data_IF_878243273181
#
_entry.id   IF_878243273181
#
_cell.length_a   1.000
_cell.length_b   1.000
_cell.length_c   1.000
_cell.angle_alpha   90.00
_cell.angle_beta   90.00
_cell.angle_gamma   90.00
#
_symmetry.space_group_name_H-M   'P 1'
#
loop_
_entity.id
_entity.type
_entity.pdbx_description
1 polymer ?
#
# COMPACT_ATOMS: atom_id res chain seq x y z
N UNK A 1 22.21 2.08 12.56
CA UNK A 1 20.72 1.81 13.46
C UNK A 1 19.52 2.90 13.78
N UNK A 2 19.82 3.92 14.06
CA UNK A 2 18.83 4.75 14.57
C UNK A 2 18.02 5.15 13.01
N UNK A 3 18.34 5.81 12.41
CA UNK A 3 18.02 6.04 10.76
C UNK A 3 17.68 4.83 10.01
N UNK A 4 17.61 3.53 10.77
CA UNK A 4 17.20 1.90 9.94
C UNK A 4 15.73 2.34 10.56
N UNK A 5 15.36 2.60 12.12
CA UNK A 5 14.15 2.63 12.32
C UNK A 5 13.50 3.77 12.41
N UNK A 6 13.81 5.24 11.82
CA UNK A 6 12.93 6.14 11.62
C UNK A 6 12.66 5.80 10.20
N UNK A 7 13.26 5.53 9.38
CA UNK A 7 12.78 5.35 7.77
C UNK A 7 11.50 4.41 8.05
N UNK A 8 11.70 3.04 8.85
CA UNK A 8 10.48 1.90 8.85
C UNK A 8 9.57 2.99 9.81
N UNK A 9 9.69 3.62 10.71
CA UNK A 9 8.37 4.74 11.12
C UNK A 9 7.70 5.16 9.71
N UNK A 10 8.36 5.78 9.22
CA UNK A 10 7.81 7.01 8.33
C UNK A 10 6.92 6.16 7.50
N UNK A 11 7.76 5.07 6.64
CA UNK A 11 7.22 4.10 5.59
C UNK A 11 5.95 3.68 6.32
N UNK A 12 5.80 2.99 7.64
CA UNK A 12 4.76 2.75 8.52
C UNK A 12 3.48 3.41 8.63
N UNK A 13 4.07 4.62 8.89
CA UNK A 13 2.85 5.61 8.95
C UNK A 13 2.21 6.17 7.94
N UNK A 14 3.43 6.64 7.02
CA UNK A 14 2.59 6.98 5.49
C UNK A 14 1.88 5.39 5.11
N UNK A 15 2.36 4.46 5.13
CA UNK A 15 1.51 3.59 4.17
C UNK A 15 -0.11 3.04 5.45
N UNK A 16 -0.23 3.31 6.25
CA UNK A 16 -1.49 3.20 7.16
C UNK A 16 -2.26 4.67 7.28
N UNK A 17 -1.46 5.55 6.92
CA UNK A 17 -2.23 6.95 6.66
C UNK A 17 -2.85 6.65 5.53
N UNK A 18 -2.35 6.50 4.79
CA UNK A 18 -2.90 6.78 2.92
C UNK A 18 -3.42 5.36 2.19
N UNK A 19 -3.30 4.10 3.07
CA UNK A 19 -4.28 2.98 2.91
C UNK A 19 -5.76 3.31 3.34
N UNK A 20 -5.66 3.37 5.32
CA UNK A 20 -6.59 3.48 5.95
C UNK A 20 -7.32 4.58 6.39
N UNK A 21 -7.02 5.66 5.98
CA UNK A 21 -7.62 6.74 6.56
C UNK A 21 -7.65 8.11 6.22
N UNK A 22 -6.78 8.37 4.90
CA UNK A 22 -6.56 9.30 3.50
C UNK A 22 -8.08 8.72 2.68
N UNK A 23 -8.57 10.64 2.71
CA UNK A 23 -9.98 10.35 2.05
C UNK A 23 -9.71 11.26 0.66
N UNK A 24 -10.27 11.37 -0.67
CA UNK A 24 -10.23 12.00 -1.72
C UNK A 24 -11.38 11.80 -2.14
N UNK A 25 -12.27 12.54 -2.72
CA UNK A 25 -13.35 12.73 -3.81
C UNK A 25 -12.31 12.23 -5.31
N UNK A 26 -11.50 12.35 -5.68
CA UNK A 26 -10.84 12.05 -6.90
C UNK A 26 -10.41 10.18 -7.06
N UNK A 27 -11.27 9.83 -7.95
CA UNK A 27 -10.78 8.15 -8.00
C UNK A 27 -10.21 8.04 -9.26
N UNK A 28 -9.17 7.25 -9.45
CA UNK A 28 -8.95 7.05 -11.01
C UNK A 28 -8.75 5.58 -11.07
N UNK A 29 -9.86 5.16 -12.13
CA UNK A 29 -10.01 3.62 -12.43
C UNK A 29 -9.76 3.12 -13.88
N UNK A 30 -9.60 1.93 -13.73
CA UNK A 30 -8.82 0.72 -15.15
C UNK A 30 -9.85 0.11 -15.20
N UNK A 31 -10.47 0.10 -16.68
CA UNK A 31 -11.34 -1.25 -17.23
C UNK A 31 -11.35 -2.81 -16.20
N UNK A 32 -10.17 -2.96 -15.87
CA UNK A 32 -10.08 -4.34 -15.18
C UNK A 32 -10.88 -4.58 -13.71
N UNK A 33 -10.80 -3.03 -13.11
CA UNK A 33 -11.79 -3.40 -11.80
C UNK A 33 -13.54 -3.42 -11.68
N UNK A 34 -13.49 -3.31 -13.58
CA UNK A 34 -14.97 -4.22 -13.30
C UNK A 34 -14.57 -5.27 -13.73
N UNK A 35 -14.16 -5.67 -13.66
CA UNK A 35 -13.97 -7.56 -13.82
C UNK A 35 -14.19 -8.01 -11.90
N UNK A 36 -13.26 -7.11 -10.97
CA UNK A 36 -14.34 -7.46 -9.89
C UNK A 36 -15.30 -7.01 -8.92
N UNK A 37 -15.78 -6.46 -9.79
CA UNK A 37 -17.52 -6.36 -8.95
C UNK A 37 -18.12 -7.05 -9.03
N UNK A 38 -18.79 -7.17 -7.63
CA UNK A 38 -19.32 -8.19 -6.69
C UNK A 38 -18.85 -9.01 -5.26
N UNK A 39 -17.34 -8.76 -5.27
CA UNK A 39 -16.98 -9.12 -3.94
C UNK A 39 -16.97 -7.92 -3.40
N UNK A 40 -17.43 -7.71 -2.05
CA UNK A 40 -17.49 -6.74 -1.38
C UNK A 40 -16.06 -6.83 -0.28
N UNK A 41 -15.19 -7.48 -0.45
CA UNK A 41 -13.77 -7.72 -0.21
C UNK A 41 -12.93 -6.72 -1.03
N UNK A 42 -13.17 -6.74 -2.07
CA UNK A 42 -12.35 -6.59 -3.62
C UNK A 42 -13.17 -4.75 -4.00
N UNK A 43 -14.43 -4.60 -4.13
CA UNK A 43 -15.11 -3.51 -4.16
C UNK A 43 -14.26 -1.77 -3.73
N UNK A 44 -14.17 -1.21 -4.36
CA UNK A 44 -13.95 0.03 -4.05
C UNK A 44 -14.78 0.84 -4.45
N UNK A 45 -14.94 2.47 -3.82
CA UNK A 45 -15.82 3.12 -4.39
C UNK A 45 -15.61 3.39 -5.36
N UNK A 46 -16.33 3.11 -7.02
CA UNK A 46 -16.09 3.44 -7.99
C UNK A 46 -17.53 4.88 -8.31
N UNK A 47 -16.57 5.82 -8.46
CA UNK A 47 -17.38 6.81 -9.06
C UNK A 47 -18.55 7.55 -8.52
N UNK A 48 -18.13 7.39 -6.78
CA UNK A 48 -19.70 8.06 -6.06
C UNK A 48 -19.13 9.53 -6.20
N UNK A 49 -18.10 10.03 -6.30
CA UNK A 49 -17.90 11.26 -6.67
C UNK A 49 -17.67 11.95 -4.72
N UNK A 50 -17.95 11.00 -3.73
CA UNK A 50 -17.80 11.07 -2.32
C UNK A 50 -16.29 11.38 -1.83
N UNK A 51 -16.15 11.96 -0.99
CA UNK A 51 -15.13 12.58 0.21
C UNK A 51 -15.15 10.86 0.93
N UNK A 52 -14.09 10.18 0.81
CA UNK A 52 -14.09 8.61 1.37
C UNK A 52 -12.81 7.95 0.73
N UNK A 53 -13.00 7.35 1.65
CA UNK A 53 -10.83 6.11 1.61
C UNK A 53 -11.29 5.19 0.34
N UNK A 54 -10.88 5.48 -0.92
CA UNK A 54 -10.86 4.77 -2.65
C UNK A 54 -10.52 3.75 -1.93
N UNK A 55 -9.49 3.11 -1.15
CA UNK A 55 -9.00 1.88 -0.86
C UNK A 55 -10.22 1.02 -0.68
N UNK A 56 -9.87 -0.55 -1.19
CA UNK A 56 -10.58 -1.44 -1.02
C UNK A 56 -10.31 -1.92 0.25
N UNK A 57 -11.41 -3.05 0.61
CA UNK A 57 -11.23 -3.66 2.07
C UNK A 57 -10.20 -4.53 2.29
N UNK A 58 -9.74 -5.25 1.41
CA UNK A 58 -8.22 -5.98 0.84
C UNK A 58 -7.27 -5.14 1.04
N UNK A 59 -7.10 -4.27 0.35
CA UNK A 59 -6.03 -2.49 0.31
C UNK A 59 -6.21 -2.46 1.93
N UNK A 60 -7.22 -1.90 2.49
CA UNK A 60 -7.20 -1.66 4.02
C UNK A 60 -6.02 -2.82 5.45
N UNK A 61 -6.31 -3.80 4.59
CA UNK A 61 -5.59 -4.98 5.54
C UNK A 61 -4.07 -4.84 4.98
N UNK A 62 -3.83 -4.98 3.89
CA UNK A 62 -2.65 -4.49 3.53
C UNK A 62 -1.45 -4.22 3.81
N UNK A 63 -2.37 -2.87 3.96
CA UNK A 63 -1.80 -1.15 4.66
C UNK A 63 -1.34 -1.50 6.40
N UNK A 64 -2.02 -2.36 7.30
CA UNK A 64 -1.92 -2.60 8.60
C UNK A 64 -0.72 -3.85 8.52
N UNK A 65 -0.64 -4.77 7.25
CA UNK A 65 0.31 -6.01 7.37
C UNK A 65 1.84 -5.48 7.19
N UNK A 66 1.33 -4.02 6.09
CA UNK A 66 3.13 -3.42 5.75
C UNK A 66 3.41 -2.43 6.78
N UNK A 67 2.41 -1.83 7.76
CA UNK A 67 2.90 -0.93 9.19
C UNK A 67 3.73 -2.46 9.90
N UNK A 68 3.39 -3.31 9.98
CA UNK A 68 3.62 -4.35 10.82
C UNK A 68 5.13 -5.23 10.37
N UNK A 69 4.85 -5.25 8.58
CA UNK A 69 6.43 -5.09 8.22
C UNK A 69 7.47 -4.45 8.28
N UNK A 70 7.16 -3.32 8.35
CA UNK A 70 7.92 -2.14 8.60
C UNK A 70 8.65 -1.94 9.86
N UNK A 71 7.74 -1.82 10.98
CA UNK A 71 7.78 -2.22 12.29
C UNK A 71 8.60 -3.18 12.98
N UNK A 72 8.45 -4.52 12.29
CA UNK A 72 9.17 -5.57 12.38
C UNK A 72 10.72 -6.23 11.56
N UNK A 73 11.17 -5.51 10.54
CA UNK A 73 12.32 -5.45 9.38
C UNK A 73 13.34 -4.91 9.78
N UNK A 74 13.08 -4.06 10.77
CA UNK A 74 14.44 -3.25 11.21
C UNK A 74 15.35 -4.76 12.15
N UNK A 75 14.61 -5.41 12.54
CA UNK A 75 15.40 -6.37 13.61
C UNK A 75 16.22 -7.77 12.65
N UNK A 76 15.71 -7.81 11.16
CA UNK A 76 15.96 -8.73 10.92
C UNK A 76 17.96 -8.16 10.40
N UNK A 77 18.56 -9.18 9.62
CA UNK A 77 19.94 -9.01 9.37
C UNK A 77 19.56 -8.22 7.76
N UNK A 78 20.70 -7.69 7.20
CA UNK A 78 20.88 -7.03 6.39
C UNK A 78 20.08 -7.76 5.06
N UNK A 79 21.06 -8.63 4.80
CA UNK A 79 20.79 -9.66 3.54
C UNK A 79 19.20 -9.99 3.41
N UNK A 80 18.99 -10.69 4.47
CA UNK A 80 17.48 -10.86 4.65
C UNK A 80 16.22 -10.21 4.74
N UNK A 81 16.45 -9.02 5.45
CA UNK A 81 15.78 -7.97 5.20
C UNK A 81 15.63 -7.18 3.31
N UNK A 82 16.49 -7.36 3.28
CA UNK A 82 16.46 -6.55 1.53
C UNK A 82 16.16 -7.35 0.70
N UNK A 83 16.06 -8.77 0.62
CA UNK A 83 15.64 -10.12 0.02
C UNK A 83 14.29 -9.64 0.43
N UNK A 84 13.90 -9.75 1.21
CA UNK A 84 12.12 -10.18 1.15
C UNK A 84 11.27 -8.69 1.35
N UNK A 85 11.78 -7.32 2.16
CA UNK A 85 10.92 -6.08 1.63
C UNK A 85 10.84 -6.01 0.03
N UNK A 86 11.64 -6.08 -0.88
CA UNK A 86 11.58 -6.00 -2.16
C UNK A 86 10.81 -7.03 -2.57
N UNK A 87 10.87 -8.01 -1.87
CA UNK A 87 9.63 -9.23 -2.23
C UNK A 87 8.52 -8.54 -2.30
N UNK A 88 7.74 -8.35 -1.16
CA UNK A 88 6.76 -7.91 -0.92
C UNK A 88 6.17 -6.51 -1.01
N UNK A 89 6.71 -5.47 -1.20
CA UNK A 89 6.98 -3.91 -1.83
C UNK A 89 6.31 -4.36 -3.48
N UNK A 90 6.94 -5.18 -4.34
CA UNK A 90 6.82 -5.32 -5.32
C UNK A 90 5.87 -6.27 -5.80
N UNK A 91 5.80 -7.27 -4.58
CA UNK A 91 4.26 -7.79 -4.58
C UNK A 91 2.81 -7.19 -4.48
N UNK A 92 2.86 -6.47 -3.37
CA UNK A 92 2.18 -5.22 -3.26
C UNK A 92 1.57 -4.05 -4.31
N UNK A 93 2.81 -3.89 -5.32
CA UNK A 93 2.77 -2.74 -6.37
C UNK A 93 1.66 -3.59 -6.98
N UNK A 94 2.25 -4.98 -7.44
CA UNK A 94 1.63 -5.66 -9.03
C UNK A 94 -0.15 -5.70 -8.38
N UNK A 95 -0.25 -6.11 -6.98
CA UNK A 95 -2.07 -6.57 -6.43
C UNK A 95 -2.42 -5.14 -6.75
N UNK A 96 -2.06 -4.29 -6.26
CA UNK A 96 -2.48 -2.98 -6.22
C UNK A 96 -2.60 -2.43 -7.58
N UNK A 97 -1.91 -3.04 -8.69
CA UNK A 97 -2.05 -2.16 -10.09
C UNK A 97 -2.82 -3.06 -10.53
N UNK A 98 -3.11 -4.25 -9.91
CA UNK A 98 -4.60 -5.35 -10.96
C UNK A 98 -5.37 -4.43 -10.01
N UNK A 99 -5.66 -4.30 -8.91
CA UNK A 99 -6.85 -4.05 -8.04
C UNK A 99 -7.47 -2.82 -7.85
N UNK A 100 -6.97 -1.76 -7.66
CA UNK A 100 -6.58 -0.50 -7.28
C UNK A 100 -6.06 0.65 -7.73
N UNK A 101 -5.83 1.11 -8.85
CA UNK A 101 -5.65 2.09 -9.39
C UNK A 101 -5.13 3.43 -8.45
N UNK A 102 -5.59 3.77 -7.46
CA UNK A 102 -5.24 4.85 -6.39
C UNK A 102 -4.49 4.04 -5.30
N UNK A 103 -4.98 2.69 -5.04
CA UNK A 103 -3.87 2.15 -4.12
C UNK A 103 -2.29 1.77 -4.38
N UNK A 104 -2.32 2.01 -5.92
CA UNK A 104 -0.76 1.94 -6.56
C UNK A 104 0.10 3.19 -6.42
N UNK A 105 -0.56 4.25 -6.91
CA UNK A 105 -0.40 5.70 -6.77
C UNK A 105 -0.22 6.39 -5.86
N UNK A 106 -0.73 5.86 -4.72
CA UNK A 106 -0.71 6.36 -3.14
C UNK A 106 0.99 5.02 -2.77
N UNK A 107 0.97 4.11 -3.59
CA UNK A 107 2.35 3.31 -2.89
C UNK A 107 3.36 3.72 -3.76
N UNK A 108 3.44 4.70 -4.58
CA UNK A 108 4.57 5.18 -5.08
C UNK A 108 5.79 6.04 -4.41
N UNK A 109 5.95 6.58 -3.15
CA UNK A 109 6.61 7.13 -2.44
C UNK A 109 7.58 5.95 -2.25
N UNK A 110 6.31 4.85 -1.21
CA UNK A 110 7.59 3.44 -0.72
C UNK A 110 7.90 3.04 -2.06
N UNK A 111 8.01 2.43 -3.02
CA UNK A 111 8.34 2.21 -4.51
C UNK A 111 9.84 3.18 -5.01
N UNK A 112 9.66 4.35 -4.51
CA UNK A 112 10.89 4.95 -4.92
C UNK A 112 12.09 5.39 -3.78
N UNK A 113 11.21 5.61 -2.51
CA UNK A 113 12.17 5.09 -1.79
C UNK A 113 13.13 3.15 -1.83
N UNK A 114 12.49 2.71 -2.15
CA UNK A 114 12.82 0.74 -1.91
C UNK A 114 13.68 1.03 -3.72
N UNK A 115 13.78 2.08 -4.25
CA UNK A 115 14.54 1.85 -5.53
C UNK A 115 15.84 2.58 -5.32
N UNK A 116 15.68 3.40 -4.20
CA UNK A 116 17.18 3.90 -3.57
C UNK A 116 17.74 3.73 -2.69
N UNK A 117 17.40 2.33 -2.09
CA UNK A 117 17.93 1.70 -0.70
C UNK A 117 18.39 0.48 -0.64
#
# INVERSE_FOLDING_TARGET
>A
MKHKLLYSLIEGIYIIYMFNFFKTKWSIHHPLELLLEGNTYLQHPINTGDYENKICGLGNLVGFLLLIWFLFRWKLSDNVRLIWNKRIIYLVAICSLLMNLNAIIYFIPILVFEYYN
#
